data_IF_000245947599
#
_entry.id   IF_000245947599
#
_cell.length_a   1.000
_cell.length_b   1.000
_cell.length_c   1.000
_cell.angle_alpha   90.00
_cell.angle_beta   90.00
_cell.angle_gamma   90.00
#
_symmetry.space_group_name_H-M   'P 1'
#
loop_
_entity.id
_entity.type
_entity.pdbx_description
1 polymer ?
#
# COMPACT_ATOMS: atom_id res chain seq x y z
N UNK A 1 21.06 -7.09 8.07
CA UNK A 1 21.49 -6.15 6.86
C UNK A 1 20.18 -5.95 5.86
N UNK A 2 19.82 -7.03 5.17
CA UNK A 2 19.37 -7.39 4.43
C UNK A 2 17.89 -6.54 3.74
N UNK A 3 16.78 -6.69 5.24
CA UNK A 3 15.65 -5.67 4.99
C UNK A 3 16.16 -3.81 4.82
N UNK A 4 17.26 -3.87 6.06
CA UNK A 4 17.54 -2.55 5.94
C UNK A 4 18.14 -1.86 4.95
N UNK A 5 18.99 -2.37 3.55
CA UNK A 5 18.85 -1.85 2.81
C UNK A 5 18.00 -2.49 1.60
N UNK A 6 17.19 -2.91 1.69
CA UNK A 6 15.95 -2.90 0.67
C UNK A 6 15.04 -2.12 0.85
N UNK A 7 14.76 -1.23 2.35
CA UNK A 7 14.12 -0.31 2.78
C UNK A 7 14.99 0.99 1.80
N UNK A 8 15.78 1.06 2.19
CA UNK A 8 16.84 2.25 1.15
C UNK A 8 16.29 2.39 0.08
N UNK A 9 16.42 1.34 -0.21
CA UNK A 9 16.42 1.31 -2.20
C UNK A 9 14.94 1.57 -2.79
N UNK A 10 14.15 1.28 -1.69
CA UNK A 10 12.49 1.33 -1.82
C UNK A 10 12.09 2.83 -1.99
N UNK A 11 13.06 3.16 -0.63
CA UNK A 11 12.42 4.35 -0.01
C UNK A 11 12.98 5.77 -1.71
N UNK A 12 14.46 4.91 -2.22
CA UNK A 12 14.65 6.00 -3.35
C UNK A 12 14.22 5.78 -4.68
N UNK A 13 13.36 4.88 -4.96
CA UNK A 13 13.41 3.98 -6.08
C UNK A 13 11.66 3.75 -6.36
N UNK A 14 10.93 3.99 -5.67
CA UNK A 14 9.17 3.92 -5.77
C UNK A 14 8.73 5.28 -6.10
N UNK A 15 7.63 5.09 -6.92
CA UNK A 15 6.85 6.02 -7.45
C UNK A 15 6.07 7.07 -6.67
N UNK A 16 5.59 8.15 -7.18
CA UNK A 16 4.99 9.43 -6.22
C UNK A 16 3.59 9.01 -6.32
N UNK A 17 3.57 9.36 -4.67
CA UNK A 17 1.87 8.83 -4.60
C UNK A 17 1.09 9.64 -5.58
N UNK A 18 -0.19 9.14 -5.91
CA UNK A 18 -1.34 10.02 -6.50
C UNK A 18 -1.82 10.79 -5.15
N UNK A 19 -2.37 12.08 -5.49
CA UNK A 19 -3.27 12.97 -4.73
C UNK A 19 -4.89 12.18 -4.52
N UNK A 20 -5.30 11.53 -3.31
CA UNK A 20 -6.85 11.33 -3.46
C UNK A 20 -7.57 11.88 -3.76
N UNK A 21 -8.53 11.48 -4.73
CA UNK A 21 -10.03 12.64 -5.14
C UNK A 21 -10.81 11.86 -5.07
N UNK A 22 -11.91 12.58 -3.94
CA UNK A 22 -13.01 12.12 -3.24
C UNK A 22 -14.04 11.59 -4.30
N UNK A 23 -14.22 12.11 -5.56
CA UNK A 23 -15.22 12.04 -7.20
C UNK A 23 -14.56 10.64 -7.53
N UNK A 24 -13.84 10.35 -7.53
CA UNK A 24 -13.46 8.65 -7.87
C UNK A 24 -13.33 7.54 -7.11
N UNK A 25 -13.58 6.15 -7.72
CA UNK A 25 -13.38 5.30 -7.16
C UNK A 25 -12.49 5.33 -6.59
N UNK A 26 -12.34 4.51 -5.43
CA UNK A 26 -11.25 4.07 -4.49
C UNK A 26 -11.27 2.59 -4.18
N UNK A 27 -10.14 1.98 -4.93
CA UNK A 27 -9.71 0.68 -4.88
C UNK A 27 -8.69 0.29 -3.93
N UNK A 28 -9.20 -0.30 -2.63
CA UNK A 28 -8.54 -1.12 -2.29
C UNK A 28 -8.30 -2.46 -2.25
N UNK A 29 -6.44 -2.95 -2.61
CA UNK A 29 -6.41 -4.24 -2.39
C UNK A 29 -5.66 -4.61 -1.14
N UNK A 30 -5.95 -6.17 -0.93
CA UNK A 30 -5.20 -6.23 0.46
C UNK A 30 -4.85 -7.52 0.51
N UNK A 31 -3.65 -7.69 1.39
CA UNK A 31 -3.08 -9.05 1.14
C UNK A 31 -2.59 -9.41 2.43
N UNK A 32 -2.84 -10.78 3.12
CA UNK A 32 -2.84 -10.92 4.92
C UNK A 32 -1.96 -12.40 4.46
N UNK A 33 -0.25 -12.26 4.99
CA UNK A 33 0.79 -13.03 5.23
C UNK A 33 1.09 -13.22 6.95
N UNK A 34 0.79 -14.30 7.13
CA UNK A 34 1.19 -14.63 8.35
C UNK A 34 -0.14 -13.63 9.60
N UNK A 35 0.95 -12.88 10.09
CA UNK A 35 0.65 -11.44 11.05
C UNK A 35 0.48 -10.36 10.44
N UNK A 36 0.41 -9.84 9.42
CA UNK A 36 0.62 -9.02 8.50
C UNK A 36 -0.12 -8.52 7.73
N UNK A 37 -1.04 -7.43 7.80
CA UNK A 37 -2.31 -6.85 6.78
C UNK A 37 -1.04 -6.14 6.25
N UNK A 38 -1.44 -6.19 4.74
CA UNK A 38 -0.68 -5.27 4.01
C UNK A 38 -1.78 -4.95 2.66
N UNK A 39 -1.96 -3.41 2.53
CA UNK A 39 -2.63 -3.47 1.87
C UNK A 39 -2.22 -1.52 0.83
N UNK A 40 -2.95 -1.46 -0.27
CA UNK A 40 -2.50 -0.30 -0.64
C UNK A 40 -3.83 0.03 -1.18
N UNK A 41 -3.88 1.63 -1.17
CA UNK A 41 -5.35 2.12 -1.62
C UNK A 41 -4.83 3.01 -3.13
N UNK A 42 -5.34 2.95 -4.54
CA UNK A 42 -4.97 3.02 -5.86
C UNK A 42 -6.36 3.74 -6.08
N UNK A 43 -6.79 4.61 -7.23
CA UNK A 43 -7.40 5.24 -7.67
C UNK A 43 -7.18 5.40 -9.31
N UNK A 44 -7.47 5.02 -10.55
CA UNK A 44 -7.47 5.43 -11.64
C UNK A 44 -7.29 6.80 -12.04
N UNK A 45 -6.34 7.23 -13.05
CA UNK A 45 -5.99 8.08 -13.43
C UNK A 45 -6.86 8.60 -14.48
N UNK A 46 -6.21 10.24 -15.64
CA UNK A 46 -7.44 10.28 -16.52
C UNK A 46 -7.25 9.15 -17.47
N UNK A 47 -5.70 8.98 -17.98
CA UNK A 47 -5.15 7.97 -18.88
C UNK A 47 -5.55 6.16 -18.43
N UNK A 48 -6.77 5.86 -17.29
CA UNK A 48 -7.17 4.65 -16.94
C UNK A 48 -5.95 4.08 -16.42
N UNK A 49 -4.86 4.15 -16.23
CA UNK A 49 -3.48 3.61 -15.47
C UNK A 49 -3.70 3.99 -13.57
N UNK A 50 -3.81 2.69 -13.16
CA UNK A 50 -3.86 2.69 -11.99
C UNK A 50 -2.81 3.82 -11.01
N UNK A 51 -2.69 4.58 -10.03
CA UNK A 51 -2.04 5.06 -9.61
C UNK A 51 -2.29 5.09 -7.54
N UNK A 52 -1.14 4.71 -7.11
CA UNK A 52 -1.45 4.30 -5.51
C UNK A 52 -1.58 5.47 -4.91
N UNK A 53 -2.45 5.65 -4.21
CA UNK A 53 -2.60 7.00 -3.47
C UNK A 53 -2.02 6.31 -1.98
N UNK A 54 -1.92 5.67 -1.26
CA UNK A 54 -1.33 5.24 -0.22
C UNK A 54 -0.83 4.17 0.08
N UNK A 55 -0.12 3.41 0.88
CA UNK A 55 0.26 2.42 1.42
C UNK A 55 -0.07 1.94 3.22
N UNK A 56 -0.84 1.18 3.25
CA UNK A 56 -1.19 0.91 4.69
C UNK A 56 -0.34 -0.35 5.03
N UNK A 57 0.11 -0.96 6.28
CA UNK A 57 0.71 -2.21 6.41
C UNK A 57 0.16 -1.82 8.08
N UNK A 58 -0.47 -3.11 8.61
CA UNK A 58 -0.74 -3.52 10.28
C UNK A 58 0.71 -4.54 10.41
N UNK A 59 0.50 -4.65 11.60
CA UNK A 59 1.16 -6.32 12.06
C UNK A 59 -0.38 -6.44 13.20
N UNK A 60 -0.87 -7.59 12.79
CA UNK A 60 -2.13 -8.09 13.60
C UNK A 60 -1.27 -8.82 15.34
N UNK A 61 -2.06 -8.19 16.33
CA UNK A 61 -1.71 -8.37 17.44
C UNK A 61 -2.75 -8.62 18.38
N UNK A 62 -2.74 -9.76 19.18
CA UNK A 62 -3.64 -10.37 19.82
C UNK A 62 -4.57 -11.06 19.60
N UNK A 63 -5.72 -11.25 19.56
CA UNK A 63 -7.39 -12.22 19.48
C UNK A 63 -8.03 -12.00 18.47
N UNK A 64 -7.21 -11.27 17.45
CA UNK A 64 -7.66 -11.23 16.27
C UNK A 64 -7.62 -12.20 15.01
N UNK A 65 -7.41 -13.44 15.58
CA UNK A 65 -7.13 -14.52 15.29
C UNK A 65 -8.40 -15.60 15.72
N UNK A 66 -9.24 -15.08 16.03
CA UNK A 66 -10.10 -16.25 16.58
C UNK A 66 -11.28 -16.05 15.95
#
# INVERSE_FOLDING_TARGET
MKSFNLIKERLCSTDVLAIYNPEKEAILETDILDYTIGTYLAQNGEDSKRRVVAYYFRKIIGLEYT
#
